data_IF_588180918380
#
_entry.id   IF_588180918380
#
_cell.length_a   1.000
_cell.length_b   1.000
_cell.length_c   1.000
_cell.angle_alpha   90.00
_cell.angle_beta   90.00
_cell.angle_gamma   90.00
#
_symmetry.space_group_name_H-M   'P 1'
#
loop_
_entity.id
_entity.type
_entity.pdbx_description
1 polymer ?
#
# COMPACT_ATOMS: atom_id res chain seq x y z
N UNK A 1 10.82 -22.62 29.94
CA UNK A 1 9.68 -22.23 29.74
C UNK A 1 9.02 -20.68 29.17
N UNK A 2 9.40 -19.63 30.33
CA UNK A 2 8.88 -18.23 30.20
C UNK A 2 9.70 -17.72 28.65
N UNK A 3 11.20 -18.27 28.19
CA UNK A 3 11.41 -17.92 26.95
C UNK A 3 10.84 -18.00 25.83
N UNK A 4 10.19 -19.15 25.94
CA UNK A 4 8.85 -19.65 24.55
C UNK A 4 8.39 -18.27 24.55
N UNK A 5 7.12 -18.08 25.83
CA UNK A 5 6.07 -17.06 25.53
C UNK A 5 6.44 -16.27 25.15
N UNK A 6 7.67 -15.31 25.52
CA UNK A 6 8.36 -14.38 25.02
C UNK A 6 8.74 -14.26 23.44
N UNK A 7 9.30 -15.10 22.98
CA UNK A 7 9.50 -15.50 21.43
C UNK A 7 8.14 -15.40 20.38
N UNK A 8 6.97 -16.05 21.03
CA UNK A 8 5.74 -15.62 20.52
C UNK A 8 5.01 -14.70 20.66
N UNK A 9 5.39 -13.91 21.53
CA UNK A 9 4.84 -12.33 21.79
C UNK A 9 5.39 -11.76 20.90
N UNK A 10 6.99 -11.43 20.76
CA UNK A 10 7.83 -10.68 19.69
C UNK A 10 7.09 -11.60 18.27
N UNK A 11 7.28 -12.68 17.45
CA UNK A 11 6.70 -13.17 16.81
C UNK A 11 4.99 -12.76 16.22
N UNK A 12 4.45 -12.47 16.84
CA UNK A 12 2.88 -12.04 16.88
C UNK A 12 3.17 -10.41 16.66
N UNK A 13 3.95 -9.73 16.96
CA UNK A 13 3.97 -8.35 17.14
C UNK A 13 4.71 -7.77 15.80
N UNK A 14 5.77 -8.85 15.16
CA UNK A 14 6.61 -9.04 13.92
C UNK A 14 5.28 -9.32 12.75
N UNK A 15 4.66 -10.47 13.08
CA UNK A 15 3.40 -10.55 11.95
C UNK A 15 2.00 -9.60 11.58
N UNK A 16 1.82 -9.25 12.76
CA UNK A 16 0.88 -7.76 13.20
C UNK A 16 1.61 -6.65 12.62
N UNK A 17 2.61 -6.24 12.48
CA UNK A 17 3.57 -5.62 11.54
C UNK A 17 3.59 -5.67 10.68
N UNK A 18 4.23 -6.52 9.92
CA UNK A 18 4.31 -6.95 8.25
C UNK A 18 2.85 -7.56 7.60
N UNK A 19 1.67 -7.45 8.39
CA UNK A 19 0.64 -7.32 8.20
C UNK A 19 -0.08 -5.94 7.59
N UNK A 20 -0.05 -4.79 8.78
CA UNK A 20 -0.52 -3.79 8.48
C UNK A 20 0.41 -3.05 7.24
N UNK A 21 1.98 -3.13 7.14
CA UNK A 21 2.46 -2.71 6.24
C UNK A 21 2.41 -3.46 4.99
N UNK A 22 1.68 -4.84 4.51
CA UNK A 22 1.57 -5.23 3.53
C UNK A 22 0.24 -4.55 2.93
N UNK A 23 -0.87 -4.30 3.72
CA UNK A 23 -2.14 -3.76 3.62
C UNK A 23 -2.15 -2.20 2.98
N UNK A 24 -0.79 -1.38 3.85
CA UNK A 24 -0.94 -0.03 3.41
C UNK A 24 0.05 0.29 2.25
N UNK A 25 0.97 -1.06 1.66
CA UNK A 25 1.56 -1.12 0.15
C UNK A 25 0.51 -1.50 -0.68
N UNK A 26 -0.45 -1.77 -0.33
CA UNK A 26 -1.34 -2.68 -1.73
C UNK A 26 -2.39 -1.07 -1.44
N UNK A 27 -2.91 -0.79 -0.38
CA UNK A 27 -3.62 0.39 -0.33
C UNK A 27 -3.05 2.01 -1.33
N UNK A 28 -1.86 2.23 -1.44
CA UNK A 28 -1.12 3.12 -1.60
C UNK A 28 -0.89 3.04 -2.70
N UNK A 29 -0.03 3.81 -3.82
CA UNK A 29 0.52 3.67 -5.30
C UNK A 29 1.24 4.52 -5.17
N UNK A 30 2.25 4.87 -6.29
CA UNK A 30 2.76 6.08 -6.78
C UNK A 30 1.98 6.60 -8.30
N UNK A 31 1.34 8.10 -7.95
CA UNK A 31 0.63 8.55 -9.32
C UNK A 31 1.96 8.33 -10.78
N UNK A 32 1.07 7.93 -11.85
CA UNK A 32 2.05 7.43 -13.13
C UNK A 32 2.60 8.63 -13.79
N UNK A 33 2.14 10.08 -13.39
CA UNK A 33 2.48 10.93 -14.06
C UNK A 33 3.24 12.23 -13.80
N UNK A 34 3.35 12.07 -12.10
CA UNK A 34 3.69 13.12 -10.72
C UNK A 34 5.04 12.62 -9.65
N UNK A 35 4.17 11.53 -9.70
CA UNK A 35 5.27 10.36 -8.52
C UNK A 35 4.97 10.58 -7.10
N UNK A 36 3.72 11.48 -7.12
CA UNK A 36 3.13 11.82 -5.87
C UNK A 36 2.77 10.07 -5.32
N UNK A 37 2.60 10.15 -3.82
CA UNK A 37 1.95 8.78 -3.16
C UNK A 37 0.55 9.26 -3.35
N UNK A 38 -0.01 8.06 -3.90
CA UNK A 38 -1.51 8.27 -4.24
C UNK A 38 -2.59 7.30 -3.76
N UNK A 39 -3.79 7.25 -3.53
CA UNK A 39 -4.67 5.53 -2.89
C UNK A 39 -4.45 4.48 -3.97
N UNK A 40 -4.34 3.49 -3.74
CA UNK A 40 -4.23 2.75 -4.86
C UNK A 40 -5.60 2.74 -5.54
N UNK A 41 -6.05 2.58 -6.72
CA UNK A 41 -7.38 2.29 -7.21
C UNK A 41 -7.94 0.72 -7.54
N UNK A 42 -8.43 0.59 -6.32
CA UNK A 42 -9.09 -0.84 -6.64
C UNK A 42 -10.20 -1.09 -7.93
N UNK A 43 -11.05 0.42 -7.99
CA UNK A 43 -12.55 0.02 -8.67
C UNK A 43 -12.66 1.35 -9.53
N UNK A 44 -12.49 1.65 -10.95
CA UNK A 44 -12.84 3.21 -11.38
C UNK A 44 -11.69 3.78 -11.73
N UNK A 45 -11.95 5.43 -11.63
CA UNK A 45 -10.64 6.18 -11.73
C UNK A 45 -10.51 7.04 -10.65
N UNK A 46 -9.19 7.57 -10.27
CA UNK A 46 -9.36 8.34 -9.68
C UNK A 46 -8.48 9.79 -9.31
N UNK A 47 -8.63 10.48 -9.18
CA UNK A 47 -8.34 12.29 -9.43
C UNK A 47 -6.88 11.99 -8.75
N UNK A 48 -5.74 12.64 -9.44
CA UNK A 48 -4.39 12.76 -8.10
C UNK A 48 -4.41 14.27 -7.55
N UNK A 49 -4.57 14.27 -6.54
CA UNK A 49 -4.79 15.87 -6.00
C UNK A 49 -3.75 16.42 -6.11
N UNK A 50 -2.77 16.26 -6.65
CA UNK A 50 -1.56 16.93 -7.06
C UNK A 50 -1.66 17.79 -8.33
N UNK A 51 -1.49 16.71 -9.47
CA UNK A 51 -1.32 16.99 -11.00
C UNK A 51 -2.56 17.04 -11.58
N UNK A 52 -3.98 16.92 -10.84
CA UNK A 52 -5.23 17.01 -11.19
C UNK A 52 -5.56 15.63 -12.25
N UNK A 53 -4.93 14.92 -12.67
CA UNK A 53 -4.56 13.68 -13.79
C UNK A 53 -5.36 12.75 -13.05
N UNK A 54 -6.34 11.92 -14.03
CA UNK A 54 -6.90 11.10 -13.76
C UNK A 54 -6.30 9.29 -14.55
N UNK A 55 -5.90 8.69 -13.36
CA UNK A 55 -5.08 7.18 -13.01
C UNK A 55 -6.63 6.32 -13.15
N UNK A 56 -5.95 5.12 -13.02
CA UNK A 56 -6.95 4.11 -13.11
C UNK A 56 -5.91 2.87 -12.94
N UNK A 57 -6.51 1.66 -12.23
CA UNK A 57 -5.58 0.62 -11.79
C UNK A 57 -5.30 -0.58 -12.90
N UNK A 58 -5.99 0.02 -14.44
CA UNK A 58 -5.76 -0.56 -16.09
C UNK A 58 -5.16 0.62 -17.00
N UNK A 59 -4.99 1.67 -16.24
CA UNK A 59 -4.69 2.39 -17.04
C UNK A 59 -2.93 1.92 -17.72
N UNK A 60 -3.11 1.58 -18.31
CA UNK A 60 -1.62 1.07 -18.92
C UNK A 60 -1.49 2.26 -19.38
N UNK A 61 0.17 2.97 -19.01
CA UNK A 61 0.64 4.01 -19.87
C UNK A 61 0.92 3.34 -21.21
N UNK A 62 0.06 3.51 -22.50
CA UNK A 62 -0.03 3.20 -23.56
C UNK A 62 1.38 3.96 -23.93
N UNK A 63 2.42 3.33 -24.65
CA UNK A 63 3.29 4.15 -25.29
C UNK A 63 2.98 5.12 -25.90
#
# INVERSE_FOLDING_TARGET
>A
MEWVWGLLVVLALLLAGLGGWRVARQALQFCPHCGWIVRRVRTGWLRCPRCHRQYSRHAKIHP
#
